data_IF_952819359968
#
_entry.id   IF_952819359968
#
_cell.length_a   1.000
_cell.length_b   1.000
_cell.length_c   1.000
_cell.angle_alpha   90.00
_cell.angle_beta   90.00
_cell.angle_gamma   90.00
#
_symmetry.space_group_name_H-M   'P 1'
#
loop_
_entity.id
_entity.type
_entity.pdbx_description
1 polymer ?
#
# COMPACT_ATOMS: atom_id res chain seq x y z
N UNK A 1 10.50 13.95 -2.94
CA UNK A 1 10.53 12.20 -3.04
C UNK A 1 9.22 11.87 -2.21
N UNK A 2 8.71 11.21 -2.97
CA UNK A 2 7.35 10.65 -2.30
C UNK A 2 7.98 8.63 -1.53
N UNK A 3 7.53 8.95 -0.60
CA UNK A 3 7.38 7.67 -0.15
C UNK A 3 6.56 6.86 -0.04
N UNK A 4 6.63 5.27 -0.47
CA UNK A 4 5.23 4.17 -0.72
C UNK A 4 5.37 3.13 0.76
N UNK A 5 4.27 3.27 1.22
CA UNK A 5 4.20 3.01 2.75
C UNK A 5 3.55 1.63 2.75
N UNK A 6 4.91 0.64 2.68
CA UNK A 6 4.76 -0.70 2.05
C UNK A 6 4.81 -1.52 3.76
N UNK A 7 5.35 -1.25 4.76
CA UNK A 7 5.60 -1.61 5.41
C UNK A 7 6.82 -2.86 6.05
N UNK A 8 7.20 -2.67 7.29
CA UNK A 8 8.35 -3.29 7.94
C UNK A 8 8.57 -4.44 7.68
N UNK A 9 7.42 -5.71 7.73
CA UNK A 9 7.55 -6.73 7.43
C UNK A 9 7.77 -7.31 5.96
N UNK A 10 8.24 -5.98 4.97
CA UNK A 10 8.66 -6.50 3.56
C UNK A 10 10.54 -5.76 3.36
N UNK A 11 10.85 -5.80 4.52
CA UNK A 11 12.14 -5.04 4.48
C UNK A 11 13.44 -6.45 4.28
N UNK A 12 13.91 -5.63 3.17
CA UNK A 12 14.91 -6.72 1.70
C UNK A 12 14.04 -6.96 1.16
N UNK A 13 12.88 -7.19 0.89
CA UNK A 13 12.21 -7.57 -0.52
C UNK A 13 12.69 -7.42 -1.79
N UNK A 14 13.06 -7.90 -2.71
CA UNK A 14 12.67 -7.03 -4.05
C UNK A 14 11.66 -6.98 -4.74
N UNK A 15 11.72 -6.12 -5.31
CA UNK A 15 9.86 -5.56 -5.61
C UNK A 15 9.94 -5.36 -7.12
N UNK A 16 9.01 -5.41 -7.91
CA UNK A 16 8.45 -4.83 -8.98
C UNK A 16 7.63 -3.91 -9.01
N UNK A 17 8.31 -2.60 -9.16
CA UNK A 17 6.68 -1.28 -8.92
C UNK A 17 6.50 -0.89 -9.75
N UNK A 18 5.29 -0.99 -10.40
CA UNK A 18 4.65 -0.88 -11.89
C UNK A 18 3.76 1.05 -10.95
N UNK A 19 3.96 1.65 -12.07
CA UNK A 19 3.48 2.94 -12.35
C UNK A 19 2.26 3.43 -13.38
N UNK A 20 1.25 3.59 -13.15
CA UNK A 20 0.51 4.12 -14.03
C UNK A 20 -0.43 5.76 -13.42
N UNK A 21 -0.94 6.41 -14.54
CA UNK A 21 -0.95 8.18 -14.03
C UNK A 21 -1.72 8.05 -12.58
N UNK A 22 -1.94 7.06 -11.95
CA UNK A 22 -3.04 7.16 -11.06
C UNK A 22 -2.83 6.72 -9.88
N UNK A 23 -1.85 5.35 -10.12
CA UNK A 23 -1.69 4.23 -8.93
C UNK A 23 0.19 3.77 -8.62
N UNK A 24 0.69 3.51 -7.97
CA UNK A 24 1.80 2.65 -7.93
C UNK A 24 1.23 1.24 -7.14
N UNK A 25 2.02 0.29 -7.93
CA UNK A 25 1.33 -1.35 -7.15
C UNK A 25 2.57 -2.02 -7.07
N UNK A 26 3.10 -2.24 -5.65
CA UNK A 26 4.18 -3.09 -5.45
C UNK A 26 4.16 -4.61 -5.54
N UNK A 27 5.10 -5.01 -6.05
CA UNK A 27 4.80 -6.92 -6.36
C UNK A 27 6.26 -7.07 -5.99
N UNK A 28 5.97 -8.30 -5.10
CA UNK A 28 7.32 -9.28 -4.56
C UNK A 28 7.76 -10.14 -6.11
N UNK A 29 9.19 -9.75 -6.24
CA UNK A 29 9.52 -9.67 -7.30
C UNK A 29 9.63 -11.43 -7.55
N UNK A 30 9.58 -12.23 -6.06
CA UNK A 30 9.97 -13.68 -6.61
C UNK A 30 9.01 -14.22 -6.76
N UNK A 31 7.78 -13.99 -6.12
CA UNK A 31 6.36 -15.03 -6.09
C UNK A 31 5.34 -13.94 -6.65
N UNK A 32 5.61 -12.96 -7.25
CA UNK A 32 4.40 -12.19 -7.53
C UNK A 32 3.03 -11.74 -7.14
N UNK A 33 3.03 -11.57 -5.72
CA UNK A 33 2.32 -11.24 -4.91
C UNK A 33 2.42 -9.96 -4.51
N UNK A 34 0.91 -9.13 -4.89
CA UNK A 34 1.35 -7.93 -4.47
C UNK A 34 1.00 -7.35 -2.47
N UNK A 35 2.06 -6.79 -2.52
CA UNK A 35 2.42 -6.00 -1.21
C UNK A 35 1.60 -5.18 -1.15
N UNK A 36 1.29 -3.91 -1.41
CA UNK A 36 1.04 -2.98 -1.42
C UNK A 36 0.12 -2.30 -3.07
N UNK A 37 -0.58 -1.75 -2.63
CA UNK A 37 -1.43 -0.17 -3.93
C UNK A 37 -1.16 1.13 -3.71
N UNK A 38 -1.09 2.20 -3.79
CA UNK A 38 -0.59 3.83 -3.68
C UNK A 38 -1.27 4.19 -4.62
N UNK A 39 -2.44 5.47 -3.85
CA UNK A 39 -2.53 6.43 -5.19
C UNK A 39 -1.86 7.35 -5.31
N UNK A 40 -1.39 8.06 -5.92
CA UNK A 40 -0.32 9.32 -6.62
C UNK A 40 -1.25 10.79 -5.87
N UNK A 41 -0.58 10.90 -4.93
CA UNK A 41 -0.76 12.54 -4.57
C UNK A 41 0.50 13.19 -4.60
N UNK A 42 0.50 14.19 -5.72
CA UNK A 42 1.66 14.90 -5.76
C UNK A 42 2.13 15.77 -4.97
N UNK A 43 0.69 16.12 -4.09
CA UNK A 43 0.83 17.02 -3.08
C UNK A 43 1.19 16.38 -1.53
N UNK A 44 1.45 14.84 -1.75
CA UNK A 44 1.37 14.36 -0.13
C UNK A 44 2.71 13.64 -0.67
N UNK A 45 3.88 13.73 0.31
CA UNK A 45 5.54 12.63 0.48
C UNK A 45 5.22 11.76 0.91
N UNK A 46 3.79 10.90 1.45
CA UNK A 46 3.90 9.81 1.71
C UNK A 46 2.64 9.50 1.32
N UNK A 47 2.68 8.19 0.65
CA UNK A 47 1.70 7.24 -0.01
C UNK A 47 0.98 6.22 0.26
N UNK A 48 -0.06 6.05 1.55
CA UNK A 48 -0.53 5.01 2.64
C UNK A 48 -0.78 3.81 1.78
N UNK A 49 -0.55 2.23 2.24
CA UNK A 49 -0.80 1.60 1.46
C UNK A 49 -2.50 1.85 1.44
N UNK A 50 -3.23 0.94 0.10
CA UNK A 50 -5.23 1.20 0.06
C UNK A 50 -5.32 -0.40 0.63
N UNK A 51 -4.90 -1.50 0.76
CA UNK A 51 -5.04 -2.71 1.03
C UNK A 51 -5.30 -3.15 2.34
N UNK A 52 -4.40 -1.84 3.05
CA UNK A 52 -4.39 -2.36 4.01
C UNK A 52 -5.71 -1.51 4.93
N UNK A 53 -6.54 -2.61 5.86
CA UNK A 53 -7.97 -1.65 6.75
C UNK A 53 -6.84 -0.77 7.35
N UNK A 54 -7.40 0.12 8.20
CA UNK A 54 -6.67 1.50 8.77
C UNK A 54 -6.89 0.81 9.82
N UNK A 55 -5.32 0.68 10.58
CA UNK A 55 -5.17 0.23 12.18
C UNK A 55 -5.82 0.22 12.61
N UNK A 56 -6.02 -0.01 14.17
CA UNK A 56 -6.59 -0.53 15.15
C UNK A 56 -6.89 1.05 15.85
N UNK A 57 -8.08 1.52 15.12
CA UNK A 57 -9.47 2.08 16.00
C UNK A 57 -10.77 0.81 16.67
N UNK A 58 -10.80 1.52 17.72
CA UNK A 58 -12.22 0.54 18.45
C UNK A 58 -13.11 1.28 17.44
N UNK A 59 -14.01 0.37 16.63
CA UNK A 59 -15.01 0.07 15.81
C UNK A 59 -15.14 0.83 14.26
N UNK A 60 -15.12 -0.40 13.41
CA UNK A 60 -16.16 -0.76 12.54
C UNK A 60 -16.93 -1.78 12.96
N UNK A 61 -18.09 -1.06 13.87
CA UNK A 61 -19.49 -1.71 13.84
C UNK A 61 -19.90 -2.52 13.02
N UNK A 62 -19.85 -3.74 12.23
CA UNK A 62 -21.17 -4.15 11.43
C UNK A 62 -22.31 -3.78 12.14
N UNK A 63 -23.54 -2.81 11.04
CA UNK A 63 -24.70 -3.40 11.78
C UNK A 63 -25.16 -4.73 10.89
N UNK A 64 -25.36 -5.46 11.52
CA UNK A 64 -26.52 -6.85 10.84
C UNK A 64 -27.48 -6.49 11.07
N UNK A 65 -28.51 -6.29 9.88
CA UNK A 65 -29.75 -6.38 10.21
C UNK A 65 -29.66 -7.90 9.88
#
# INVERSE_FOLDING_TARGET
MHHLGIGYQHRGTRILALADDNTVTVIALHTGEVLSTHLIDPARSYWRNNEKAPGRWPRATSRET
#
